data_IF_276916220043
#
_entry.id   IF_276916220043
#
_cell.length_a   1.000
_cell.length_b   1.000
_cell.length_c   1.000
_cell.angle_alpha   90.00
_cell.angle_beta   90.00
_cell.angle_gamma   90.00
#
_symmetry.space_group_name_H-M   'P 1'
#
loop_
_entity.id
_entity.type
_entity.pdbx_description
1 polymer ?
#
# COMPACT_ATOMS: atom_id res chain seq x y z
N UNK A 1 29.15 79.25 -7.25
CA UNK A 1 28.58 77.79 -8.22
C UNK A 1 29.11 76.66 -7.00
N UNK A 2 27.49 75.99 -6.71
CA UNK A 2 27.64 74.87 -5.81
C UNK A 2 27.68 74.10 -6.53
N UNK A 3 28.12 72.87 -6.45
CA UNK A 3 27.97 71.55 -7.51
C UNK A 3 27.34 70.34 -6.65
N UNK A 4 26.16 70.01 -7.45
CA UNK A 4 25.31 69.24 -6.47
C UNK A 4 25.63 67.95 -6.73
N UNK A 5 26.14 66.81 -5.99
CA UNK A 5 26.93 65.70 -6.24
C UNK A 5 25.33 64.37 -6.16
N UNK A 6 25.04 63.97 -7.20
CA UNK A 6 24.15 63.08 -7.14
C UNK A 6 24.93 61.86 -6.77
N UNK A 7 24.16 60.84 -5.55
CA UNK A 7 24.40 59.62 -5.12
C UNK A 7 23.72 58.74 -5.91
N UNK A 8 24.25 57.90 -6.93
CA UNK A 8 24.12 56.53 -7.80
C UNK A 8 23.99 55.77 -6.23
N UNK A 9 22.71 55.26 -6.12
CA UNK A 9 22.59 53.95 -5.28
C UNK A 9 23.01 52.75 -6.30
N UNK A 10 23.85 52.11 -5.31
CA UNK A 10 24.41 50.64 -5.53
C UNK A 10 23.55 49.78 -5.40
N UNK A 11 23.13 48.73 -6.68
CA UNK A 11 22.11 47.64 -6.53
C UNK A 11 22.66 46.74 -5.27
N UNK A 12 21.74 46.09 -4.47
CA UNK A 12 22.33 45.01 -3.35
C UNK A 12 22.31 44.19 -3.74
N UNK A 13 23.37 43.51 -4.24
CA UNK A 13 23.61 42.07 -4.09
C UNK A 13 22.88 41.14 -4.09
N UNK A 14 22.14 40.70 -5.00
CA UNK A 14 21.16 38.77 -4.16
C UNK A 14 22.34 38.30 -4.04
N UNK A 15 22.23 38.02 -2.51
CA UNK A 15 23.06 37.23 -2.26
C UNK A 15 23.06 35.19 -3.04
N UNK A 16 23.84 35.10 -3.46
CA UNK A 16 24.29 33.41 -4.01
C UNK A 16 23.75 32.50 -3.05
N UNK A 17 22.78 31.45 -3.21
CA UNK A 17 22.10 30.46 -2.48
C UNK A 17 23.45 29.88 -2.31
N UNK A 18 23.68 29.67 -0.47
CA UNK A 18 24.85 29.11 0.09
C UNK A 18 24.27 27.42 0.15
N UNK A 19 25.14 27.31 -1.05
CA UNK A 19 25.19 24.96 -0.84
C UNK A 19 26.17 24.95 0.52
N UNK A 20 26.87 25.85 1.07
CA UNK A 20 27.33 24.92 2.35
C UNK A 20 26.19 24.34 3.39
N UNK A 21 25.06 24.78 3.27
CA UNK A 21 24.34 24.89 4.51
C UNK A 21 23.65 23.77 3.72
N UNK A 22 23.73 23.07 3.14
CA UNK A 22 23.11 21.87 2.73
C UNK A 22 24.16 20.57 2.36
N UNK A 23 25.43 21.26 2.15
CA UNK A 23 26.32 19.99 1.83
C UNK A 23 26.48 18.96 2.56
N UNK A 24 26.24 18.56 3.62
CA UNK A 24 26.20 17.87 4.86
C UNK A 24 24.97 16.83 5.02
N UNK A 25 24.02 17.24 3.95
CA UNK A 25 22.34 17.17 4.20
C UNK A 25 22.18 15.32 3.54
N UNK A 26 21.07 15.09 3.78
CA UNK A 26 20.48 13.82 3.31
C UNK A 26 19.61 13.77 2.03
N UNK A 27 20.12 13.58 1.16
CA UNK A 27 19.70 13.72 -0.22
C UNK A 27 18.43 12.30 -0.16
N UNK A 28 17.33 12.82 -0.14
CA UNK A 28 16.49 12.00 -0.58
C UNK A 28 16.22 12.02 -2.17
N UNK A 29 16.34 10.71 -2.67
CA UNK A 29 15.98 10.53 -3.78
C UNK A 29 14.26 10.50 -4.12
N UNK A 30 14.06 11.54 -5.04
CA UNK A 30 12.61 11.60 -5.68
C UNK A 30 12.04 10.31 -6.35
N UNK A 31 13.07 9.32 -6.99
CA UNK A 31 12.42 8.60 -7.55
C UNK A 31 10.89 7.47 -6.28
N UNK A 32 11.36 7.32 -5.25
CA UNK A 32 11.19 6.27 -3.98
C UNK A 32 10.26 7.26 -3.28
N UNK A 33 9.88 8.64 -3.44
CA UNK A 33 9.45 9.06 -2.45
C UNK A 33 8.75 10.62 -2.73
N UNK A 34 8.19 10.63 -4.20
CA UNK A 34 7.57 11.63 -4.53
C UNK A 34 6.55 11.18 -5.28
N UNK A 35 5.59 11.85 -5.51
CA UNK A 35 4.21 11.54 -6.26
C UNK A 35 3.45 13.14 -6.67
N UNK A 36 2.66 13.11 -7.91
CA UNK A 36 1.95 14.06 -7.99
C UNK A 36 0.63 14.37 -7.26
N UNK A 37 0.44 14.66 -6.11
CA UNK A 37 -0.57 14.38 -5.08
C UNK A 37 -2.18 14.80 -5.79
N UNK A 38 -2.15 15.99 -6.83
CA UNK A 38 -3.14 16.40 -7.41
C UNK A 38 -3.75 15.41 -8.21
N UNK A 39 -3.19 14.86 -9.17
CA UNK A 39 -2.98 13.49 -9.79
C UNK A 39 -2.37 12.49 -9.85
N UNK A 40 -2.47 11.74 -9.01
CA UNK A 40 -1.88 10.81 -8.40
C UNK A 40 -1.28 9.74 -9.54
N UNK A 41 -2.27 9.01 -10.76
CA UNK A 41 -1.71 8.47 -11.31
C UNK A 41 -1.18 8.64 -12.52
N UNK A 42 -0.94 10.30 -12.61
CA UNK A 42 0.56 10.62 -13.55
C UNK A 42 1.74 10.44 -12.72
N UNK A 43 2.34 9.70 -11.28
CA UNK A 43 3.14 9.69 -10.58
C UNK A 43 4.37 9.05 -11.53
N UNK A 44 3.30 7.64 -12.43
CA UNK A 44 4.17 6.65 -13.23
C UNK A 44 5.07 7.55 -14.61
N UNK A 45 4.82 8.45 -14.83
CA UNK A 45 4.66 9.32 -16.25
C UNK A 45 5.61 10.61 -15.67
N UNK A 46 5.85 10.66 -14.41
CA UNK A 46 6.63 11.94 -13.74
C UNK A 46 7.56 11.37 -13.25
N UNK A 47 7.74 10.58 -12.45
CA UNK A 47 8.62 9.86 -11.65
C UNK A 47 9.34 8.26 -11.78
N UNK A 48 10.34 8.93 -12.51
CA UNK A 48 11.08 7.96 -13.45
C UNK A 48 12.40 7.83 -12.41
N UNK A 49 13.35 6.42 -12.84
CA UNK A 49 14.35 6.29 -12.06
C UNK A 49 15.21 6.91 -11.65
N UNK A 50 15.61 8.15 -12.49
CA UNK A 50 16.41 9.37 -12.45
C UNK A 50 15.57 10.30 -11.11
N UNK A 51 14.49 10.19 -10.99
CA UNK A 51 13.43 10.94 -9.95
C UNK A 51 12.73 11.97 -11.17
N UNK A 52 11.98 13.14 -11.05
CA UNK A 52 11.13 14.09 -11.27
C UNK A 52 11.57 14.25 -13.05
N UNK A 53 10.66 13.84 -13.68
CA UNK A 53 11.46 14.50 -15.24
C UNK A 53 9.84 14.69 -16.21
N UNK A 54 10.00 15.05 -17.37
CA UNK A 54 8.81 15.70 -18.23
C UNK A 54 8.21 16.62 -17.29
N UNK A 55 8.53 17.36 -16.42
CA UNK A 55 7.47 18.27 -16.02
C UNK A 55 7.01 19.10 -16.26
N UNK A 56 6.24 19.49 -17.08
CA UNK A 56 5.79 20.52 -18.17
C UNK A 56 4.68 21.20 -17.62
N UNK A 57 3.48 20.09 -16.59
CA UNK A 57 1.99 21.22 -16.68
C UNK A 57 2.25 21.67 -15.14
N UNK A 58 2.37 23.22 -15.35
CA UNK A 58 2.16 24.04 -14.27
C UNK A 58 1.24 23.76 -13.02
N UNK A 59 0.38 22.81 -13.61
CA UNK A 59 -0.69 22.22 -11.94
C UNK A 59 -0.79 21.48 -11.58
N UNK A 60 0.58 20.37 -11.74
CA UNK A 60 1.00 19.19 -11.55
C UNK A 60 2.00 19.75 -10.10
N UNK A 61 1.71 19.33 -9.15
CA UNK A 61 2.10 19.22 -8.06
C UNK A 61 2.81 18.03 -7.04
N UNK A 62 4.69 18.47 -7.33
CA UNK A 62 5.42 17.44 -6.66
C UNK A 62 5.48 16.74 -5.24
N UNK A 63 4.76 16.08 -4.61
CA UNK A 63 4.83 16.21 -2.76
C UNK A 63 5.87 15.30 -2.89
N UNK A 64 6.84 15.54 -1.80
CA UNK A 64 8.10 14.58 -1.42
C UNK A 64 8.12 14.13 0.00
N UNK A 65 8.15 12.54 0.32
CA UNK A 65 7.97 12.67 1.86
C UNK A 65 8.79 12.06 2.36
N UNK A 66 8.94 12.42 3.62
CA UNK A 66 10.10 11.78 4.65
C UNK A 66 9.67 11.78 5.94
N UNK A 67 10.17 11.10 6.97
CA UNK A 67 9.54 11.52 8.44
C UNK A 67 10.66 12.21 8.78
N UNK A 68 10.47 12.50 9.97
CA UNK A 68 11.37 13.32 11.35
C UNK A 68 11.11 12.86 12.12
N UNK A 69 12.12 12.82 13.39
CA UNK A 69 11.69 12.52 14.94
C UNK A 69 12.01 13.52 15.13
N UNK A 70 12.41 14.54 15.07
CA UNK A 70 12.69 15.74 15.64
C UNK A 70 12.02 17.28 15.09
N UNK A 71 11.50 18.10 16.04
CA UNK A 71 10.96 19.08 15.53
C UNK A 71 12.32 20.26 15.48
N UNK A 72 12.24 21.11 14.78
CA UNK A 72 13.32 22.68 14.44
C UNK A 72 13.56 22.86 13.54
N UNK A 73 14.65 23.78 13.06
CA UNK A 73 15.39 24.11 11.83
C UNK A 73 15.57 23.32 10.65
N UNK A 74 14.77 23.47 9.44
CA UNK A 74 14.77 22.23 8.52
C UNK A 74 15.41 23.10 7.86
N UNK A 75 16.71 23.11 6.74
CA UNK A 75 17.14 23.38 5.65
C UNK A 75 16.83 22.66 4.78
N UNK A 76 16.52 23.25 3.08
CA UNK A 76 16.16 22.05 2.15
C UNK A 76 16.89 22.92 0.73
N UNK A 77 17.30 21.55 0.42
CA UNK A 77 17.91 22.11 -0.79
C UNK A 77 17.15 21.20 -2.24
N UNK A 78 17.64 21.48 -3.39
CA UNK A 78 17.22 20.61 -4.36
C UNK A 78 18.16 20.05 -5.21
N UNK A 79 18.55 18.74 -5.44
CA UNK A 79 19.52 18.37 -6.62
C UNK A 79 18.47 18.55 -8.50
N UNK A 80 18.79 19.39 -8.67
CA UNK A 80 17.97 19.52 -9.95
C UNK A 80 18.70 20.47 -11.43
N UNK A 81 18.56 19.98 -12.47
CA UNK A 81 18.62 20.48 -13.84
C UNK A 81 17.45 21.41 -14.25
N UNK A 82 17.88 22.06 -15.34
CA UNK A 82 17.07 22.56 -16.42
C UNK A 82 17.67 22.76 -17.54
N UNK A 83 17.34 21.65 -18.79
CA UNK A 83 18.27 21.54 -19.97
C UNK A 83 18.07 22.34 -20.84
N UNK A 84 16.36 22.97 -20.90
CA UNK A 84 16.26 23.87 -22.19
C UNK A 84 15.56 25.33 -22.01
N UNK A 85 15.64 25.85 -20.44
CA UNK A 85 15.48 27.30 -20.15
C UNK A 85 16.29 27.35 -18.47
N UNK A 86 15.88 28.69 -18.03
CA UNK A 86 15.92 28.96 -17.14
C UNK A 86 14.46 28.56 -16.37
N UNK A 87 14.26 28.25 -14.97
CA UNK A 87 12.72 28.26 -14.62
C UNK A 87 12.52 28.77 -12.94
N UNK A 88 11.30 28.85 -13.03
CA UNK A 88 11.33 29.27 -11.16
C UNK A 88 10.17 28.36 -10.60
N UNK A 89 10.63 27.55 -9.59
CA UNK A 89 9.70 27.10 -8.79
C UNK A 89 9.30 27.18 -7.57
N UNK A 90 8.50 26.69 -7.09
CA UNK A 90 7.42 27.12 -5.73
C UNK A 90 8.08 26.16 -4.97
N UNK A 91 8.59 26.15 -3.92
CA UNK A 91 8.74 24.85 -2.24
C UNK A 91 7.61 25.23 -0.98
N UNK A 92 6.66 24.61 -1.07
CA UNK A 92 5.95 24.54 -0.12
C UNK A 92 5.76 23.36 1.14
N UNK A 93 6.53 24.19 2.48
CA UNK A 93 6.21 23.40 3.77
C UNK A 93 5.26 23.58 4.58
N UNK A 94 4.20 22.94 4.83
CA UNK A 94 3.14 23.32 5.21
C UNK A 94 2.38 24.75 4.65
N UNK A 95 2.43 26.11 5.84
CA UNK A 95 2.39 27.35 5.42
C UNK A 95 3.57 28.12 4.91
N UNK A 96 4.77 27.55 5.11
CA UNK A 96 5.81 28.40 4.68
C UNK A 96 6.28 28.35 2.86
N UNK A 97 6.10 29.09 2.46
CA UNK A 97 6.79 29.17 1.02
C UNK A 97 7.98 29.58 0.78
N UNK A 98 8.70 29.07 -0.49
CA UNK A 98 10.09 29.47 -0.90
C UNK A 98 9.64 29.85 -2.31
N UNK A 99 9.92 30.77 -3.27
CA UNK A 99 10.28 30.42 -5.04
C UNK A 99 11.91 30.51 -4.76
N UNK A 100 11.96 29.91 -6.20
CA UNK A 100 13.64 29.60 -6.49
C UNK A 100 13.80 29.66 -8.05
N UNK A 101 14.57 30.24 -8.42
CA UNK A 101 15.04 30.63 -9.66
C UNK A 101 16.05 29.72 -9.89
N UNK A 102 16.28 28.51 -11.11
CA UNK A 102 16.94 27.33 -11.21
C UNK A 102 17.47 27.82 -12.57
N UNK A 103 18.76 28.62 -12.97
CA UNK A 103 19.56 28.52 -14.34
C UNK A 103 19.81 27.38 -14.90
N UNK A 104 19.33 27.79 -16.41
CA UNK A 104 19.54 26.47 -17.29
C UNK A 104 21.22 25.98 -17.15
N UNK A 105 21.29 24.54 -16.60
CA UNK A 105 22.44 23.98 -16.78
C UNK A 105 21.69 22.08 -17.45
N UNK A 106 22.69 22.12 -18.20
CA UNK A 106 23.03 20.18 -18.62
C UNK A 106 23.08 19.49 -17.74
N UNK A 107 23.60 19.38 -16.78
CA UNK A 107 23.79 18.67 -15.49
C UNK A 107 23.20 19.58 -14.30
N UNK A 108 23.07 18.11 -13.15
CA UNK A 108 22.28 18.55 -12.07
C UNK A 108 23.56 19.56 -11.17
N UNK A 109 22.47 20.19 -10.66
CA UNK A 109 23.32 20.75 -9.52
C UNK A 109 22.50 21.40 -8.33
N UNK A 110 23.20 21.27 -7.31
CA UNK A 110 22.25 21.35 -5.69
C UNK A 110 22.25 22.73 -5.72
N UNK A 111 21.54 23.14 -5.48
CA UNK A 111 20.21 24.69 -4.75
C UNK A 111 20.14 24.62 -3.72
N UNK A 112 20.41 25.51 -3.01
CA UNK A 112 20.19 25.69 -1.73
C UNK A 112 18.69 26.65 -1.47
N UNK A 113 17.59 26.18 -1.07
CA UNK A 113 16.27 26.88 -1.27
C UNK A 113 15.92 27.36 -0.07
N UNK A 114 16.41 26.89 1.32
CA UNK A 114 16.22 28.02 2.09
C UNK A 114 15.70 26.71 3.78
N UNK A 115 15.23 27.87 5.03
CA UNK A 115 15.09 27.19 6.12
C UNK A 115 13.57 27.12 6.30
N UNK A 116 13.03 26.49 6.73
CA UNK A 116 11.95 26.10 7.17
C UNK A 116 11.59 25.46 8.57
N UNK A 117 10.76 26.05 9.48
CA UNK A 117 10.22 25.59 11.12
C UNK A 117 9.61 24.27 10.55
N UNK A 118 9.79 22.80 11.32
CA UNK A 118 9.14 21.75 11.62
C UNK A 118 8.45 21.81 12.95
N UNK A 119 7.21 22.05 13.27
CA UNK A 119 6.96 22.17 14.70
C UNK A 119 6.90 20.30 14.91
N UNK A 120 6.36 19.47 14.05
CA UNK A 120 5.99 18.36 14.97
C UNK A 120 6.95 17.33 14.29
N UNK A 121 7.15 16.32 14.73
CA UNK A 121 7.66 14.97 14.25
C UNK A 121 6.59 14.14 13.40
N UNK A 122 7.31 13.19 12.69
CA UNK A 122 6.40 12.20 11.59
C UNK A 122 6.96 12.88 10.16
N UNK A 123 5.94 12.09 9.29
CA UNK A 123 6.27 12.28 7.46
C UNK A 123 5.76 13.95 7.80
N UNK A 124 7.01 14.32 6.91
CA UNK A 124 6.91 15.95 6.35
C UNK A 124 6.90 15.77 4.90
N UNK A 125 6.17 16.72 4.76
CA UNK A 125 5.36 16.66 2.81
C UNK A 125 5.95 18.13 2.43
N UNK A 126 6.93 17.89 1.30
CA UNK A 126 7.76 19.32 0.81
C UNK A 126 6.79 18.77 -0.87
N UNK A 127 6.08 19.99 -1.23
CA UNK A 127 5.67 20.28 -2.23
C UNK A 127 6.38 21.55 -2.97
N UNK A 128 6.74 20.70 -4.56
CA UNK A 128 6.97 21.69 -5.45
C UNK A 128 6.01 21.93 -6.40
N UNK A 129 5.96 23.15 -6.82
CA UNK A 129 5.18 23.36 -8.14
C UNK A 129 5.98 24.21 -8.93
N UNK A 130 5.49 24.15 -10.60
CA UNK A 130 6.32 25.02 -11.03
C UNK A 130 5.48 26.79 -11.32
N UNK A 131 6.35 27.46 -11.56
CA UNK A 131 5.70 29.07 -11.45
C UNK A 131 6.15 29.31 -13.26
N UNK A 132 6.83 29.40 -13.19
CA UNK A 132 7.60 29.69 -14.77
C UNK A 132 9.14 28.56 -15.58
N UNK A 133 8.81 29.12 -17.05
CA UNK A 133 9.69 28.04 -17.55
C UNK A 133 9.82 28.93 -18.70
N UNK A 134 11.71 29.27 -19.26
CA UNK A 134 11.71 30.25 -20.34
C UNK A 134 12.02 28.54 -21.35
N UNK A 135 11.82 27.86 -21.04
CA UNK A 135 12.45 25.90 -21.39
C UNK A 135 10.78 25.71 -21.80
N UNK A 136 11.03 24.31 -22.18
CA UNK A 136 9.93 23.74 -22.45
C UNK A 136 9.41 22.64 -21.09
N UNK A 137 10.14 22.66 -20.23
CA UNK A 137 9.62 22.15 -18.90
C UNK A 137 10.73 22.86 -17.66
N UNK A 138 10.23 22.27 -16.59
CA UNK A 138 10.39 22.57 -14.60
C UNK A 138 11.62 22.34 -14.85
N UNK A 139 12.61 21.55 -15.15
CA UNK A 139 13.38 20.60 -14.91
C UNK A 139 13.27 19.54 -13.96
N UNK A 140 14.12 19.11 -14.18
CA UNK A 140 14.18 17.56 -13.50
C UNK A 140 14.69 17.43 -12.22
N UNK A 141 14.00 17.35 -11.31
CA UNK A 141 14.59 17.08 -9.81
C UNK A 141 14.81 15.30 -9.66
N UNK A 142 16.39 15.22 -8.92
CA UNK A 142 16.50 13.63 -8.59
C UNK A 142 16.35 13.92 -6.65
N UNK A 143 16.62 14.40 -6.37
CA UNK A 143 16.78 14.77 -4.97
C UNK A 143 16.16 15.95 -4.07
N UNK A 144 15.68 15.55 -2.84
CA UNK A 144 15.21 16.53 -1.96
C UNK A 144 16.28 16.42 -1.30
N UNK A 145 17.22 17.76 -0.73
CA UNK A 145 18.29 17.58 0.44
C UNK A 145 17.78 18.26 1.36
N UNK A 146 17.96 17.39 2.58
CA UNK A 146 17.03 18.20 4.12
C UNK A 146 18.64 18.26 4.97
N UNK A 147 18.71 18.97 5.75
CA UNK A 147 19.65 19.12 7.07
C UNK A 147 19.04 19.89 7.58
N UNK A 148 19.61 20.19 8.95
CA UNK A 148 19.24 21.20 9.82
C UNK A 148 18.98 19.97 10.85
N UNK A 149 18.04 20.91 12.14
CA UNK A 149 17.88 19.78 13.31
C UNK A 149 16.91 18.76 13.03
N UNK A 150 15.86 19.24 12.20
CA UNK A 150 15.06 18.61 12.36
C UNK A 150 15.40 17.26 11.22
N UNK A 151 16.53 17.56 10.67
CA UNK A 151 16.98 16.69 9.89
C UNK A 151 18.08 15.92 10.22
N UNK A 152 18.47 14.97 11.69
CA UNK A 152 19.15 14.62 11.80
C UNK A 152 19.66 13.03 10.90
N UNK A 153 20.05 12.38 11.61
CA UNK A 153 20.78 11.07 11.00
C UNK A 153 19.38 9.94 10.42
N UNK A 154 18.67 9.96 11.69
CA UNK A 154 17.30 9.27 11.62
C UNK A 154 16.29 9.48 10.76
N UNK A 155 16.17 10.20 10.27
CA UNK A 155 15.24 10.41 8.84
C UNK A 155 14.83 9.22 8.42
N UNK A 156 13.88 9.14 8.49
CA UNK A 156 13.61 7.93 7.35
C UNK A 156 12.66 8.07 6.25
N UNK A 157 12.81 7.31 5.51
CA UNK A 157 12.48 7.70 3.72
C UNK A 157 12.49 6.21 3.07
N UNK A 158 12.70 5.80 1.62
CA UNK A 158 12.86 4.90 0.76
C UNK A 158 14.21 4.86 0.39
N UNK A 159 14.60 4.71 1.19
CA UNK A 159 16.09 4.35 0.16
C UNK A 159 16.46 3.52 -0.96
N UNK A 160 16.20 2.45 -0.70
CA UNK A 160 16.19 1.45 -2.02
C UNK A 160 14.97 0.89 -2.36
N UNK A 161 14.89 -0.48 -3.21
CA UNK A 161 13.67 -1.02 -3.15
C UNK A 161 12.48 -0.08 -3.62
N UNK A 162 12.97 0.98 -4.59
CA UNK A 162 11.42 2.20 -5.02
C UNK A 162 9.64 1.56 -5.26
N UNK A 163 9.91 0.26 -5.84
CA UNK A 163 8.82 -0.19 -5.87
C UNK A 163 8.18 -0.81 -4.95
N UNK A 164 8.94 -1.58 -3.99
CA UNK A 164 7.81 -1.56 -2.68
C UNK A 164 7.71 -0.52 -1.88
N UNK A 165 8.82 0.37 -1.77
CA UNK A 165 8.43 1.25 -1.29
C UNK A 165 7.17 2.23 -1.15
N UNK A 166 7.08 2.44 -2.59
CA UNK A 166 6.40 3.28 -3.38
C UNK A 166 5.11 2.33 -3.18
N UNK A 167 4.66 0.83 -3.07
CA UNK A 167 3.89 0.56 -3.06
C UNK A 167 3.14 0.83 -1.22
N UNK A 168 4.58 1.06 -0.78
CA UNK A 168 3.97 1.06 0.91
C UNK A 168 3.84 -0.14 1.48
N UNK A 169 3.83 -0.32 3.24
CA UNK A 169 3.89 -1.42 3.80
C UNK A 169 2.45 -1.84 3.60
N UNK A 170 2.06 -3.38 3.29
CA UNK A 170 1.24 -4.76 3.60
C UNK A 170 1.30 -5.00 5.28
N UNK A 171 -0.48 -4.76 5.50
CA UNK A 171 -0.38 -4.85 6.72
C UNK A 171 -1.23 -6.49 6.98
N UNK A 172 -1.41 -7.17 8.22
CA UNK A 172 -1.89 -8.09 8.18
C UNK A 172 -2.20 -8.53 9.44
N UNK A 173 -3.74 -9.16 9.75
CA UNK A 173 -4.32 -10.27 11.25
C UNK A 173 -3.58 -11.66 11.36
N UNK A 174 -2.90 -11.96 11.69
CA UNK A 174 -2.79 -13.51 12.09
C UNK A 174 -4.02 -13.77 12.87
N UNK A 175 -4.77 -14.97 12.48
CA UNK A 175 -6.27 -15.06 13.30
C UNK A 175 -5.22 -16.62 14.41
N UNK A 176 -5.97 -16.47 16.15
CA UNK A 176 -5.58 -17.48 16.88
C UNK A 176 -6.73 -18.19 17.34
N UNK A 177 -6.65 -19.23 16.55
CA UNK A 177 -7.64 -20.37 16.39
C UNK A 177 -7.34 -20.62 17.85
N UNK A 178 -8.47 -20.88 18.40
CA UNK A 178 -8.92 -21.42 19.76
C UNK A 178 -8.28 -23.40 19.61
N UNK A 179 -7.59 -23.61 20.70
CA UNK A 179 -7.05 -24.86 20.61
C UNK A 179 -7.80 -26.06 20.21
N UNK A 180 -9.18 -25.57 21.12
CA UNK A 180 -10.31 -26.47 21.30
C UNK A 180 -11.18 -26.91 19.72
N UNK A 181 -10.32 -25.76 19.25
CA UNK A 181 -11.16 -26.32 17.87
C UNK A 181 -10.86 -27.24 17.08
N UNK A 182 -9.26 -27.68 17.33
CA UNK A 182 -8.56 -28.79 16.24
C UNK A 182 -8.47 -28.60 14.94
N UNK A 183 -9.05 -29.21 14.22
CA UNK A 183 -8.90 -29.36 12.63
C UNK A 183 -9.96 -28.75 12.93
N UNK A 184 -9.78 -27.52 11.63
CA UNK A 184 -10.70 -26.81 11.21
C UNK A 184 -10.83 -27.06 9.57
N UNK A 185 -12.25 -27.36 9.54
CA UNK A 185 -12.28 -27.37 8.08
C UNK A 185 -13.07 -26.36 7.31
N UNK A 186 -13.57 -25.01 8.14
CA UNK A 186 -14.35 -23.77 7.51
C UNK A 186 -13.68 -22.69 8.17
N UNK A 187 -13.40 -21.47 7.55
CA UNK A 187 -13.12 -20.48 8.16
C UNK A 187 -13.87 -19.47 7.87
N UNK A 188 -14.73 -18.40 8.45
CA UNK A 188 -15.64 -17.44 8.26
C UNK A 188 -15.12 -16.42 8.86
N UNK A 189 -14.73 -15.11 7.44
CA UNK A 189 -14.83 -13.60 8.10
C UNK A 189 -15.86 -12.73 7.28
N UNK A 190 -15.86 -11.16 7.65
CA UNK A 190 -16.73 -10.71 7.16
C UNK A 190 -15.52 -9.42 6.90
N UNK A 191 -15.71 -8.62 5.63
CA UNK A 191 -15.27 -7.35 5.24
C UNK A 191 -15.56 -6.29 5.29
N UNK A 192 -15.63 -5.15 5.58
CA UNK A 192 -16.22 -3.93 5.35
C UNK A 192 -15.52 -2.65 4.88
N UNK A 193 -15.25 -2.37 3.79
CA UNK A 193 -14.44 -1.23 3.58
C UNK A 193 -15.25 0.27 3.40
N UNK A 194 -14.35 0.85 4.34
CA UNK A 194 -15.28 2.48 4.61
C UNK A 194 -15.27 3.23 3.13
N UNK A 195 -16.29 3.84 3.20
CA UNK A 195 -16.79 4.78 2.16
C UNK A 195 -15.24 6.12 2.32
N UNK A 196 -14.94 6.37 0.91
CA UNK A 196 -13.45 6.61 0.49
C UNK A 196 -12.40 5.72 0.58
N UNK A 197 -12.07 5.03 0.97
CA UNK A 197 -11.19 3.89 1.40
C UNK A 197 -10.88 2.48 0.21
N UNK A 198 -11.87 2.64 -0.73
CA UNK A 198 -11.75 1.66 -2.20
C UNK A 198 -10.51 2.00 -2.84
N UNK A 199 -9.42 2.16 -2.41
CA UNK A 199 -8.66 3.28 -3.39
C UNK A 199 -8.53 1.70 -4.68
N UNK A 200 -8.60 2.53 -5.90
CA UNK A 200 -7.70 1.32 -6.81
C UNK A 200 -6.51 0.65 -6.53
N UNK A 201 -6.14 -0.13 -7.03
CA UNK A 201 -4.66 -0.72 -6.26
C UNK A 201 -5.22 -1.76 -5.06
N UNK A 202 -6.37 -2.05 -4.54
CA UNK A 202 -6.21 -1.78 -3.35
C UNK A 202 -6.67 -4.01 -3.22
N UNK A 203 -6.34 -4.72 -2.37
CA UNK A 203 -6.48 -5.82 -1.85
C UNK A 203 -6.79 -5.98 -0.74
N UNK A 204 -8.18 -5.90 -0.49
CA UNK A 204 -8.69 -6.58 1.24
C UNK A 204 -8.93 -7.74 0.97
N UNK A 205 -7.42 -8.62 1.73
CA UNK A 205 -7.93 -10.11 1.92
C UNK A 205 -8.74 -11.03 3.08
N UNK A 206 -9.74 -11.31 2.95
CA UNK A 206 -10.34 -11.82 4.13
C UNK A 206 -9.86 -13.19 4.48
N UNK A 207 -9.53 -14.37 3.71
CA UNK A 207 -9.88 -15.68 4.62
C UNK A 207 -8.21 -16.38 3.81
N UNK A 208 -7.33 -15.48 4.51
CA UNK A 208 -5.97 -16.47 3.99
C UNK A 208 -5.73 -17.48 4.74
N UNK A 209 -5.05 -18.58 4.34
CA UNK A 209 -4.64 -19.87 4.96
C UNK A 209 -3.36 -20.12 4.84
N UNK A 210 -2.31 -21.04 5.09
CA UNK A 210 -1.38 -21.80 4.98
C UNK A 210 -0.31 -21.33 3.41
N UNK A 211 -1.49 -21.73 2.22
CA UNK A 211 -1.64 -22.43 1.04
C UNK A 211 -1.89 -21.90 0.05
N UNK A 212 -2.94 -20.50 0.43
CA UNK A 212 -3.90 -19.23 -0.56
C UNK A 212 -4.30 -17.95 0.22
N UNK A 213 -5.16 -17.79 -0.49
CA UNK A 213 -5.99 -16.22 -0.21
C UNK A 213 -6.77 -15.87 -1.07
N UNK A 214 -8.06 -15.91 0.25
CA UNK A 214 -9.25 -15.28 -0.73
C UNK A 214 -9.85 -13.75 0.07
N UNK A 215 -10.92 -13.14 -1.11
CA UNK A 215 -10.60 -11.41 -1.06
C UNK A 215 -11.64 -10.73 -1.61
N UNK A 216 -11.14 -9.58 -1.81
CA UNK A 216 -11.93 -8.64 -2.69
C UNK A 216 -10.58 -7.34 -3.19
N UNK A 217 -10.71 -7.32 -4.19
CA UNK A 217 -9.67 -6.48 -4.82
C UNK A 217 -10.72 -4.57 -5.68
N UNK A 218 -9.88 -3.74 -5.67
CA UNK A 218 -10.11 -2.67 -6.35
C UNK A 218 -8.57 -2.47 -8.00
N UNK A 219 -9.75 -2.85 -8.92
CA UNK A 219 -8.91 -3.17 -10.25
C UNK A 219 -8.19 -2.24 -10.89
N UNK A 220 -9.73 -0.97 -11.21
CA UNK A 220 -9.94 -0.18 -11.76
C UNK A 220 -11.12 0.80 -11.51
N UNK A 221 -11.53 1.68 -12.27
CA UNK A 221 -12.92 2.42 -11.84
C UNK A 221 -14.05 1.57 -12.18
N UNK A 222 -13.66 0.75 -13.42
CA UNK A 222 -14.55 -0.56 -13.65
C UNK A 222 -14.65 -1.79 -13.58
N UNK A 223 -13.81 -2.42 -12.50
CA UNK A 223 -13.74 -3.01 -12.29
C UNK A 223 -13.25 -3.64 -11.22
N UNK A 224 -13.95 -4.08 -10.52
CA UNK A 224 -13.30 -5.18 -8.92
C UNK A 224 -13.49 -6.71 -9.27
N UNK A 225 -12.98 -7.29 -8.48
CA UNK A 225 -12.55 -8.43 -8.36
C UNK A 225 -12.96 -9.05 -6.68
N UNK A 226 -13.76 -10.07 -6.88
CA UNK A 226 -13.69 -11.16 -5.89
C UNK A 226 -13.07 -12.26 -6.02
N UNK A 227 -11.08 -12.54 -5.33
CA UNK A 227 -9.90 -13.52 -5.70
C UNK A 227 -9.77 -14.57 -5.00
N UNK A 228 -9.86 -15.56 -5.44
CA UNK A 228 -9.63 -16.59 -4.64
C UNK A 228 -8.19 -17.81 -5.42
N UNK A 229 -7.10 -17.89 -4.99
CA UNK A 229 -5.61 -18.26 -5.10
C UNK A 229 -5.30 -19.36 -4.33
N UNK A 230 -4.61 -20.71 -4.68
CA UNK A 230 -4.08 -21.46 -3.88
C UNK A 230 -2.51 -21.98 -4.76
N UNK A 231 -1.58 -21.47 -3.75
CA UNK A 231 -0.19 -22.12 -4.22
C UNK A 231 0.11 -23.69 -4.49
N UNK A 232 1.00 -23.93 -5.54
CA UNK A 232 1.66 -24.96 -5.73
C UNK A 232 2.14 -25.53 -4.66
N UNK A 233 2.26 -26.88 -4.13
CA UNK A 233 3.69 -27.12 -3.68
C UNK A 233 5.38 -26.86 -4.48
N UNK A 234 4.82 -26.83 -5.75
CA UNK A 234 6.37 -26.78 -6.39
C UNK A 234 6.76 -25.30 -6.12
N UNK A 235 8.18 -24.92 -5.89
CA UNK A 235 8.18 -23.78 -5.71
C UNK A 235 8.99 -22.85 -6.98
N UNK A 236 8.09 -22.09 -7.83
CA UNK A 236 8.88 -21.26 -9.05
C UNK A 236 7.64 -20.02 -8.73
N UNK A 237 8.24 -18.91 -9.92
CA UNK A 237 7.63 -18.12 -10.11
C UNK A 237 6.82 -17.90 -11.43
N UNK A 238 7.27 -18.94 -12.27
CA UNK A 238 6.17 -19.30 -13.57
C UNK A 238 5.89 -20.41 -13.43
N UNK A 239 4.03 -20.50 -13.62
CA UNK A 239 3.40 -21.21 -13.35
C UNK A 239 3.37 -22.35 -14.42
N UNK A 240 4.57 -22.31 -15.57
CA UNK A 240 4.13 -22.80 -16.74
C UNK A 240 5.66 -24.50 -16.04
N UNK A 241 6.19 -23.92 -15.42
CA UNK A 241 7.27 -24.63 -14.96
C UNK A 241 6.92 -25.63 -13.92
N UNK A 242 5.59 -25.61 -13.36
CA UNK A 242 5.01 -26.40 -12.63
C UNK A 242 5.09 -28.08 -13.17
N UNK A 243 5.33 -29.11 -12.86
CA UNK A 243 5.01 -30.39 -12.95
C UNK A 243 3.51 -30.47 -12.79
N UNK A 244 3.24 -31.77 -13.78
CA UNK A 244 1.61 -32.08 -14.03
C UNK A 244 0.98 -32.45 -12.63
N UNK A 245 2.36 -33.33 -11.57
CA UNK A 245 1.60 -33.82 -10.56
C UNK A 245 1.62 -32.89 -9.44
N UNK A 246 2.16 -31.43 -9.30
CA UNK A 246 2.26 -30.87 -8.45
C UNK A 246 1.40 -29.42 -8.97
N UNK A 247 0.65 -29.50 -9.91
CA UNK A 247 -0.56 -28.12 -10.51
C UNK A 247 -1.58 -28.06 -9.55
N UNK A 248 -2.06 -27.39 -8.95
CA UNK A 248 -3.28 -27.11 -8.55
C UNK A 248 -4.31 -27.39 -9.27
N UNK A 249 -5.09 -28.59 -9.22
CA UNK A 249 -6.30 -29.13 -9.94
C UNK A 249 -7.82 -28.03 -9.88
N UNK A 250 -8.56 -27.52 -10.66
CA UNK A 250 -9.92 -27.08 -10.76
C UNK A 250 -10.64 -28.33 -10.63
N UNK A 251 -11.59 -28.32 -9.41
CA UNK A 251 -12.78 -29.05 -9.52
C UNK A 251 -13.53 -28.75 -9.63
N UNK A 252 -14.15 -27.38 -9.22
CA UNK A 252 -15.49 -26.71 -9.80
C UNK A 252 -15.13 -25.14 -9.82
N UNK A 253 -16.06 -24.68 -10.53
CA UNK A 253 -16.13 -23.21 -10.45
C UNK A 253 -17.64 -22.43 -10.27
N UNK A 254 -17.99 -21.30 -9.61
CA UNK A 254 -19.38 -20.64 -9.87
C UNK A 254 -19.65 -19.74 -11.32
N UNK A 255 -20.82 -19.70 -11.41
CA UNK A 255 -21.49 -18.89 -12.48
C UNK A 255 -20.33 -17.60 -12.54
N UNK A 256 -20.23 -17.33 -13.89
CA UNK A 256 -19.01 -16.19 -14.01
C UNK A 256 -17.66 -15.91 -13.57
N UNK A 257 -17.25 -17.46 -12.93
CA UNK A 257 -15.92 -17.31 -12.32
C UNK A 257 -15.30 -17.98 -13.55
N UNK A 258 -13.85 -16.87 -13.78
CA UNK A 258 -13.09 -17.01 -14.55
C UNK A 258 -12.11 -17.76 -13.44
N UNK A 259 -11.15 -19.05 -14.23
CA UNK A 259 -10.31 -19.70 -13.59
C UNK A 259 -8.94 -19.78 -14.10
N UNK A 260 -7.68 -20.11 -13.88
CA UNK A 260 -6.33 -20.17 -14.17
C UNK A 260 -5.55 -20.33 -13.18
N UNK A 261 -4.01 -19.67 -13.45
CA UNK A 261 -2.95 -19.69 -12.90
C UNK A 261 -2.19 -18.23 -12.50
N UNK A 262 -1.42 -18.34 -11.50
CA UNK A 262 -0.34 -17.15 -11.32
C UNK A 262 0.74 -17.42 -10.87
N UNK A 263 1.61 -16.67 -10.67
CA UNK A 263 3.33 -16.29 -11.05
C UNK A 263 3.72 -14.88 -10.68
N UNK A 264 4.78 -15.19 -10.17
CA UNK A 264 6.43 -13.86 -9.90
C UNK A 264 5.80 -13.35 -8.68
N UNK A 265 4.83 -14.70 -7.75
CA UNK A 265 4.89 -14.27 -6.05
C UNK A 265 4.80 -15.99 -5.70
N UNK A 266 6.02 -17.01 -6.36
CA UNK A 266 5.31 -17.97 -6.16
C UNK A 266 4.12 -18.10 -7.24
N UNK A 267 4.13 -19.40 -7.46
CA UNK A 267 2.68 -19.98 -8.54
C UNK A 267 2.10 -20.99 -8.17
N UNK A 268 0.35 -20.72 -8.92
CA UNK A 268 -0.36 -21.64 -8.25
C UNK A 268 -1.90 -21.59 -8.86
N UNK A 269 -2.96 -21.84 -8.88
CA UNK A 269 -3.89 -21.80 -9.30
C UNK A 269 -4.64 -20.65 -8.91
N UNK A 270 -5.20 -19.75 -9.62
CA UNK A 270 -6.29 -18.58 -8.87
C UNK A 270 -7.38 -18.67 -9.59
N UNK A 271 -8.62 -18.14 -9.12
CA UNK A 271 -9.77 -17.62 -9.74
C UNK A 271 -10.92 -16.46 -9.11
N UNK A 272 -10.97 -15.75 -10.04
CA UNK A 272 -12.18 -14.74 -9.42
C UNK A 272 -13.24 -14.58 -10.25
N UNK A 273 -14.28 -13.67 -9.64
CA UNK A 273 -15.22 -13.10 -10.25
C UNK A 273 -15.39 -11.58 -10.47
N UNK A 274 -15.86 -10.72 -11.64
CA UNK A 274 -15.74 -9.78 -11.24
C UNK A 274 -17.39 -9.52 -11.07
N UNK A 275 -17.15 -8.24 -9.79
CA UNK A 275 -17.93 -8.10 -9.24
C UNK A 275 -18.08 -6.97 -8.51
N UNK A 276 -18.89 -5.78 -9.14
CA UNK A 276 -18.40 -4.43 -8.52
C UNK A 276 -19.25 -4.29 -7.00
N UNK A 277 -18.26 -4.71 -6.13
CA UNK A 277 -18.33 -4.46 -5.01
C UNK A 277 -18.46 -3.17 -4.50
N UNK A 278 -19.54 -2.29 -3.18
CA UNK A 278 -19.62 -1.13 -3.12
C UNK A 278 -18.83 -0.71 -1.53
N UNK A 279 -18.14 0.24 -1.38
CA UNK A 279 -17.40 0.57 0.15
C UNK A 279 -18.80 0.73 0.88
N UNK A 280 -18.71 0.76 2.22
CA UNK A 280 -19.93 0.87 3.17
C UNK A 280 -20.30 -0.70 3.28
N UNK A 281 -20.68 -1.23 2.79
CA UNK A 281 -21.02 -3.01 2.71
C UNK A 281 -20.32 -3.43 3.37
N UNK A 282 -20.56 -4.32 3.93
CA UNK A 282 -20.67 -5.83 4.60
C UNK A 282 -20.52 -6.82 3.77
N UNK A 283 -19.33 -7.61 3.42
CA UNK A 283 -19.57 -8.77 2.70
C UNK A 283 -18.96 -10.09 3.56
N UNK A 284 -19.74 -11.22 3.16
CA UNK A 284 -19.18 -12.17 3.81
C UNK A 284 -18.20 -13.57 3.14
N UNK A 285 -17.65 -13.89 3.68
CA UNK A 285 -16.43 -15.05 2.98
C UNK A 285 -16.34 -16.15 3.71
N UNK A 286 -16.40 -17.42 3.19
CA UNK A 286 -16.62 -18.50 3.47
C UNK A 286 -15.42 -19.59 2.76
N UNK A 287 -14.49 -19.87 3.72
CA UNK A 287 -13.92 -21.16 2.79
C UNK A 287 -13.33 -22.13 3.49
N UNK A 288 -13.24 -23.68 3.15
CA UNK A 288 -13.46 -24.57 3.60
C UNK A 288 -12.10 -25.67 2.89
N UNK A 289 -11.37 -25.77 3.86
CA UNK A 289 -10.03 -26.86 3.25
C UNK A 289 -10.40 -28.30 4.15
N UNK A 290 -10.33 -28.96 3.54
CA UNK A 290 -10.25 -30.81 3.91
C UNK A 290 -9.30 -31.98 2.72
N UNK A 291 -8.78 -32.27 3.76
CA UNK A 291 -8.30 -33.78 2.93
C UNK A 291 -9.81 -34.15 2.14
N UNK A 292 -9.06 -34.07 0.48
CA UNK A 292 -9.39 -34.72 -0.84
C UNK A 292 -9.01 -36.34 -0.84
N UNK A 293 -8.29 -36.99 -0.52
CA UNK A 293 -7.82 -38.10 -0.17
C UNK A 293 -6.48 -37.71 0.71
N UNK A 294 -5.59 -39.32 0.21
CA UNK A 294 -4.63 -39.28 1.82
C UNK A 294 -3.16 -38.58 1.10
N UNK A 295 -3.10 -38.05 -0.24
CA UNK A 295 -2.39 -37.13 -1.05
C UNK A 295 -2.95 -35.46 -1.36
N UNK A 296 -3.71 -35.05 -1.23
CA UNK A 296 -4.30 -34.15 -1.66
C UNK A 296 -5.74 -33.45 -0.50
N UNK A 297 -5.55 -32.12 -0.96
CA UNK A 297 -6.64 -31.27 0.34
C UNK A 297 -6.94 -30.57 -0.99
N UNK A 298 -8.77 -30.61 -0.45
CA UNK A 298 -9.90 -29.93 -1.68
C UNK A 298 -9.74 -28.36 -0.61
N UNK A 299 -9.57 -27.10 -1.67
CA UNK A 299 -10.25 -25.68 -0.93
C UNK A 299 -10.93 -24.87 -1.68
N UNK A 300 -12.44 -24.77 -1.09
CA UNK A 300 -13.58 -24.02 -1.72
C UNK A 300 -13.72 -23.00 -1.05
N UNK A 301 -14.23 -21.85 -1.87
CA UNK A 301 -14.65 -20.22 -1.26
C UNK A 301 -15.70 -20.11 -1.74
N UNK A 302 -16.57 -20.16 -0.91
CA UNK A 302 -17.64 -19.02 -1.26
C UNK A 302 -17.84 -17.50 -0.65
N UNK A 303 -18.51 -16.81 -1.36
CA UNK A 303 -18.94 -14.91 -1.21
C UNK A 303 -20.20 -15.04 -0.85
N UNK A 304 -20.37 -14.25 -0.53
CA UNK A 304 -21.90 -13.67 0.41
C UNK A 304 -21.80 -12.29 0.22
N UNK A 305 -23.45 -12.43 -1.06
CA UNK A 305 -23.40 -10.78 -1.29
C UNK A 305 -24.60 -10.01 -0.05
N UNK A 306 -24.71 -9.40 0.43
CA UNK A 306 -25.96 -8.73 1.07
C UNK A 306 -26.81 -8.43 0.21
N UNK A 307 -26.61 -8.04 -0.54
CA UNK A 307 -27.71 -7.10 -1.25
C UNK A 307 -28.55 -8.32 -1.95
N UNK A 308 -28.32 -9.32 -2.67
CA UNK A 308 -28.86 -10.51 -3.07
C UNK A 308 -29.10 -11.59 -2.13
N UNK A 309 -28.71 -11.63 -0.76
CA UNK A 309 -28.73 -12.43 0.22
C UNK A 309 -28.46 -14.28 0.14
N UNK A 310 -27.93 -13.99 -0.71
CA UNK A 310 -26.87 -15.88 -0.92
C UNK A 310 -25.84 -15.66 -1.27
N UNK A 311 -25.38 -16.91 -0.81
CA UNK A 311 -23.73 -17.35 -1.02
C UNK A 311 -23.62 -17.54 -2.82
N UNK A 312 -22.67 -17.50 -2.89
CA UNK A 312 -22.22 -17.83 -4.59
C UNK A 312 -20.32 -18.74 -4.52
N UNK A 313 -20.63 -19.56 -5.21
CA UNK A 313 -19.65 -20.38 -5.99
C UNK A 313 -18.28 -19.58 -6.21
N UNK A 314 -16.88 -19.56 -5.39
CA UNK A 314 -15.79 -18.98 -6.62
C UNK A 314 -15.37 -19.73 -7.08
N UNK A 315 -14.81 -21.16 -6.36
CA UNK A 315 -14.18 -22.17 -6.80
C UNK A 315 -13.73 -23.27 -5.84
N UNK A 316 -13.29 -24.74 -6.47
CA UNK A 316 -12.87 -25.39 -5.40
C UNK A 316 -11.61 -25.85 -6.43
N UNK A 317 -10.51 -25.81 -5.68
CA UNK A 317 -9.26 -26.37 -6.12
C UNK A 317 -8.66 -27.28 -4.90
N UNK A 318 -8.02 -28.49 -5.96
CA UNK A 318 -7.28 -29.58 -5.52
C UNK A 318 -5.73 -29.42 -5.50
N UNK A 319 -5.39 -28.83 -3.99
CA UNK A 319 -3.95 -28.71 -4.46
C UNK A 319 -2.93 -30.55 -3.95
N UNK A 320 -2.26 -31.07 -4.54
CA UNK A 320 -0.97 -32.07 -4.23
C UNK A 320 -0.36 -32.09 -3.47
N UNK A 321 0.12 -32.92 -2.90
CA UNK A 321 1.26 -33.21 -1.60
C UNK A 321 0.88 -32.51 -0.67
N UNK A 322 -0.53 -32.42 0.21
CA UNK A 322 -1.17 -32.04 1.09
C UNK A 322 -2.48 -32.42 1.56
N UNK A 323 -2.05 -32.82 2.57
CA UNK A 323 -3.11 -33.74 3.58
C UNK A 323 -4.03 -33.53 4.74
N UNK A 324 -4.17 -31.86 5.40
CA UNK A 324 -4.77 -31.51 5.84
C UNK A 324 -6.04 -30.60 6.18
N UNK A 325 -6.31 -30.13 6.98
CA UNK A 325 -7.32 -29.05 7.57
C UNK A 325 -6.88 -27.56 7.49
N UNK A 326 -7.73 -26.60 7.26
CA UNK A 326 -7.16 -25.06 7.17
C UNK A 326 -6.37 -25.10 8.40
N UNK A 327 -5.40 -24.42 8.07
CA UNK A 327 -4.37 -23.81 9.04
C UNK A 327 -3.64 -22.45 8.60
N UNK A 328 -2.91 -21.73 9.50
CA UNK A 328 -2.50 -20.59 9.31
C UNK A 328 -3.54 -19.70 8.95
N UNK A 329 -4.76 -19.05 9.40
CA UNK A 329 -5.53 -17.92 9.05
C UNK A 329 -5.54 -16.85 9.05
N UNK A 330 -5.79 -16.17 8.33
CA UNK A 330 -4.94 -14.35 8.28
C UNK A 330 -5.78 -13.69 7.39
N UNK A 331 -6.10 -12.23 7.74
CA UNK A 331 -6.30 -11.62 6.34
C UNK A 331 -5.43 -10.44 6.74
N UNK A 332 -4.72 -9.40 5.21
CA UNK A 332 -4.70 -8.50 5.32
C UNK A 332 -5.02 -7.25 4.73
N UNK A 333 -4.21 -6.06 4.14
CA UNK A 333 -4.75 -5.17 2.97
C UNK A 333 -3.61 -4.67 2.55
N UNK A 334 -3.55 -4.84 1.30
CA UNK A 334 -2.27 -4.44 0.66
C UNK A 334 -2.46 -3.56 -0.73
N UNK A 335 -1.33 -2.64 -0.71
CA UNK A 335 -1.29 -1.85 -2.43
C UNK A 335 -0.43 -2.48 -3.59
N UNK A 336 -1.15 -2.76 -4.61
CA UNK A 336 -0.45 -3.40 -5.22
C UNK A 336 0.12 -2.14 -6.94
N UNK A 337 -0.36 -0.83 -6.51
CA UNK A 337 0.12 0.24 -7.74
C UNK A 337 0.71 0.80 -6.97
N UNK A 338 2.23 1.52 -7.32
CA UNK A 338 3.22 2.42 -7.09
C UNK A 338 2.43 3.52 -6.72
N UNK A 339 1.44 3.95 -7.94
CA UNK A 339 0.84 5.40 -7.88
C UNK A 339 0.10 5.78 -6.87
N UNK A 340 -0.20 5.04 -6.48
CA UNK A 340 -1.57 4.98 -4.75
C UNK A 340 -0.71 4.86 -3.65
N UNK A 341 0.11 4.88 -3.28
CA UNK A 341 1.15 4.84 -1.95
C UNK A 341 0.95 5.95 -1.14
N UNK A 342 0.56 7.19 -1.81
CA UNK A 342 0.27 8.57 -1.19
C UNK A 342 -1.45 8.43 -0.95
N UNK A 343 -2.13 7.14 -1.18
CA UNK A 343 -3.98 7.29 -0.58
C UNK A 343 -3.83 6.36 0.86
N UNK A 344 -4.29 6.74 1.65
CA UNK A 344 -4.07 6.14 2.82
C UNK A 344 -5.67 4.98 2.23
N UNK A 345 -5.71 3.51 3.02
CA UNK A 345 -6.55 2.53 3.15
C UNK A 345 -6.86 2.08 4.22
N UNK A 346 -8.19 1.93 4.43
CA UNK A 346 -8.35 1.33 5.39
C UNK A 346 -9.65 -0.08 5.46
N UNK A 347 -9.57 -1.29 5.94
CA UNK A 347 -10.39 -2.47 6.11
C UNK A 347 -10.97 -2.64 7.61
N UNK A 348 -12.04 -2.95 7.94
CA UNK A 348 -12.68 -3.31 8.59
C UNK A 348 -12.93 -4.91 8.59
N UNK A 349 -12.26 -6.01 9.65
CA UNK A 349 -12.77 -7.39 9.59
C UNK A 349 -13.17 -7.69 11.06
N UNK A 350 -14.51 -8.71 10.58
CA UNK A 350 -15.42 -8.67 11.56
C UNK A 350 -15.75 -10.17 11.47
N UNK A 351 -16.04 -10.51 12.92
CA UNK A 351 -17.29 -11.55 13.11
C UNK A 351 -16.51 -12.88 12.71
N UNK A 352 -14.88 -13.09 13.14
CA UNK A 352 -14.47 -14.31 12.39
C UNK A 352 -14.74 -15.92 13.31
N UNK A 353 -15.07 -17.05 12.70
CA UNK A 353 -15.40 -17.93 13.27
C UNK A 353 -15.14 -18.99 12.42
N UNK A 354 -14.38 -20.07 13.10
CA UNK A 354 -14.13 -21.73 12.40
C UNK A 354 -15.31 -22.61 12.99
N UNK A 355 -14.89 -23.54 11.91
CA UNK A 355 -15.51 -24.52 11.77
C UNK A 355 -14.80 -25.83 12.06
N UNK A 356 -14.76 -27.10 13.24
CA UNK A 356 -13.94 -27.96 13.16
C UNK A 356 -14.73 -29.31 12.17
N UNK A 357 -13.96 -30.27 12.44
CA UNK A 357 -14.41 -31.66 11.93
C UNK A 357 -15.17 -32.46 12.71
N UNK A 358 -15.87 -31.68 13.51
CA UNK A 358 -17.17 -32.47 14.42
C UNK A 358 -18.11 -31.40 13.99
N UNK A 359 -17.82 -30.36 12.96
CA UNK A 359 -19.56 -29.26 12.92
C UNK A 359 -19.16 -28.46 13.94
N UNK A 360 -18.38 -28.41 15.49
CA UNK A 360 -18.52 -27.07 16.05
C UNK A 360 -18.20 -26.04 15.49
N UNK A 361 -18.75 -24.95 16.06
CA UNK A 361 -18.63 -23.19 15.73
C UNK A 361 -17.20 -23.04 16.66
N UNK A 362 -15.98 -21.99 16.71
CA UNK A 362 -15.26 -21.65 17.76
C UNK A 362 -15.35 -20.05 16.92
N UNK A 363 -15.28 -19.02 17.93
CA UNK A 363 -15.01 -18.23 17.33
C UNK A 363 -13.62 -17.37 17.85
N UNK A 364 -13.29 -16.88 16.81
CA UNK A 364 -12.27 -16.28 16.88
C UNK A 364 -12.06 -14.71 17.18
N UNK A 365 -11.17 -14.31 18.64
CA UNK A 365 -11.74 -12.90 19.53
C UNK A 365 -10.37 -12.10 19.37
N UNK A 366 -9.04 -13.23 18.71
CA UNK A 366 -8.03 -12.58 18.99
C UNK A 366 -7.06 -12.71 17.55
N UNK A 367 -6.09 -11.65 17.59
CA UNK A 367 -5.43 -11.46 16.31
C UNK A 367 -4.28 -10.58 16.30
N UNK A 368 -3.05 -11.29 15.69
CA UNK A 368 -1.73 -11.02 15.99
C UNK A 368 -1.67 -9.93 14.62
N UNK A 369 -1.49 -8.43 14.97
CA UNK A 369 -0.77 -7.58 14.05
C UNK A 369 0.54 -8.04 13.14
N UNK A 370 0.87 -7.55 12.23
CA UNK A 370 1.80 -7.84 11.17
C UNK A 370 2.07 -6.72 10.43
N UNK A 371 3.29 -6.27 10.13
CA UNK A 371 3.77 -5.80 8.58
C UNK A 371 4.77 -6.35 7.89
N UNK A 372 4.77 -5.88 6.22
CA UNK A 372 5.62 -6.92 5.21
C UNK A 372 7.52 -6.21 5.64
N UNK A 373 7.92 -6.90 4.77
CA UNK A 373 9.63 -6.17 4.63
C UNK A 373 9.81 -5.07 4.52
N UNK A 374 8.75 -3.85 4.21
CA UNK A 374 8.75 -2.64 4.30
C UNK A 374 8.83 -1.71 5.06
N UNK A 375 7.88 -2.56 5.96
CA UNK A 375 7.63 -1.38 7.31
C UNK A 375 8.82 -2.12 7.90
N UNK A 376 9.58 -3.18 8.21
CA UNK A 376 10.24 -3.64 9.12
C UNK A 376 11.69 -2.88 8.87
N UNK A 377 11.66 -2.62 7.51
CA UNK A 377 12.86 -2.31 7.17
C UNK A 377 13.45 -0.69 7.50
N UNK A 378 11.95 0.41 8.18
CA UNK A 378 11.95 1.49 8.41
C UNK A 378 11.36 2.29 6.73
N UNK A 379 11.26 1.52 5.61
CA UNK A 379 11.24 2.52 4.91
C UNK A 379 10.32 3.02 4.81
N UNK A 380 8.99 2.48 4.77
CA UNK A 380 7.39 3.55 5.60
C UNK A 380 6.93 3.14 7.05
N UNK A 381 6.71 3.93 7.51
CA UNK A 381 5.86 3.65 8.84
C UNK A 381 4.43 4.03 9.14
N UNK A 382 3.43 4.32 7.80
CA UNK A 382 2.58 4.30 7.68
C UNK A 382 1.16 3.13 7.68
N UNK A 383 1.75 2.08 8.72
CA UNK A 383 0.74 0.96 9.42
C UNK A 383 0.43 1.01 10.24
N UNK A 384 -1.15 0.42 10.54
CA UNK A 384 -1.63 0.46 11.49
C UNK A 384 -3.03 -0.23 11.87
N UNK A 385 -2.94 -1.05 12.78
CA UNK A 385 -3.88 -1.95 13.19
C UNK A 385 -4.34 -2.47 14.56
N UNK A 386 -5.68 -2.76 14.63
CA UNK A 386 -5.64 -2.28 15.75
C UNK A 386 -7.47 -2.78 16.24
N UNK A 387 -8.36 -2.73 17.32
CA UNK A 387 -9.59 -2.99 17.20
C UNK A 387 -10.22 -1.38 17.57
N UNK A 388 -11.39 -1.35 16.80
CA UNK A 388 -12.12 -0.16 16.73
C UNK A 388 -13.69 -0.70 16.79
N UNK A 389 -14.97 -0.55 17.56
CA UNK A 389 -16.02 -1.02 17.96
C UNK A 389 -16.65 -2.33 17.58
N UNK A 390 -15.74 -2.73 18.29
CA UNK A 390 -15.93 -4.56 17.93
C UNK A 390 -15.33 -5.03 16.63
N UNK A 391 -14.44 -4.68 16.28
CA UNK A 391 -14.22 -5.35 14.66
C UNK A 391 -12.62 -5.12 14.86
N UNK A 392 -11.95 -5.89 14.17
CA UNK A 392 -10.59 -5.65 14.00
C UNK A 392 -10.39 -4.43 12.80
N UNK A 393 -9.67 -3.94 12.69
CA UNK A 393 -8.96 -3.02 11.64
C UNK A 393 -7.61 -3.21 10.70
N UNK A 394 -7.59 -3.19 9.48
CA UNK A 394 -5.90 -2.97 8.98
C UNK A 394 -6.31 -1.30 8.62
N UNK A 395 -4.98 -1.12 8.27
CA UNK A 395 -4.55 0.32 7.82
C UNK A 395 -3.60 0.86 6.89
N UNK A 396 -2.73 1.23 5.86
CA UNK A 396 -1.89 1.19 5.44
C UNK A 396 -1.74 2.71 4.59
N UNK A 397 -0.50 2.90 4.01
CA UNK A 397 0.20 4.22 3.29
C UNK A 397 -0.71 5.52 3.36
N UNK A 398 -0.99 6.45 2.74
CA UNK A 398 -1.07 7.97 2.86
C UNK A 398 -0.48 8.47 3.55
N UNK A 399 0.82 7.59 4.19
CA UNK A 399 1.61 8.54 5.21
C UNK A 399 1.32 9.20 6.11
N UNK A 400 0.04 8.75 7.30
CA UNK A 400 0.01 9.21 8.81
C UNK A 400 1.07 8.61 9.49
N UNK A 401 1.53 9.23 11.01
CA UNK A 401 2.37 9.21 11.98
C UNK A 401 1.98 8.21 12.61
N UNK A 402 1.19 8.12 13.35
CA UNK A 402 0.76 6.63 13.83
C UNK A 402 1.00 5.50 13.18
N UNK A 403 1.88 4.52 14.27
CA UNK A 403 1.53 2.53 13.50
C UNK A 403 1.52 1.95 15.06
N UNK A 404 1.37 0.87 14.67
CA UNK A 404 0.96 -0.55 15.79
C UNK A 404 2.31 -1.16 15.76
N UNK A 405 2.95 -1.19 16.84
CA UNK A 405 4.33 -2.03 17.36
C UNK A 405 3.61 -3.48 16.27
N UNK A 406 4.68 -4.18 15.43
CA UNK A 406 4.67 -5.49 14.42
C UNK A 406 5.02 -6.27 15.89
N UNK A 407 3.64 -7.23 15.38
CA UNK A 407 3.46 -8.47 16.89
C UNK A 407 2.45 -8.15 18.01
N UNK A 408 2.03 -7.04 17.76
CA UNK A 408 0.96 -6.50 18.65
C UNK A 408 -0.01 -7.61 18.74
N UNK A 409 -0.97 -8.62 19.86
CA UNK A 409 -1.56 -9.35 19.85
C UNK A 409 -2.79 -8.15 20.31
N UNK A 410 -3.69 -8.19 19.45
CA UNK A 410 -5.18 -7.81 18.98
C UNK A 410 -6.64 -8.30 20.14
N UNK A 411 -7.39 -7.78 20.84
CA UNK A 411 -8.22 -8.76 21.24
C UNK A 411 -9.91 -7.85 21.37
N UNK A 412 -10.86 -8.51 20.57
CA UNK A 412 -12.12 -7.80 20.11
C UNK A 412 -13.12 -8.85 21.07
N UNK A 413 -14.55 -8.06 21.57
CA UNK A 413 -14.97 -8.57 22.28
C UNK A 413 -15.87 -9.93 22.01
N UNK A 414 -15.81 -11.08 22.40
CA UNK A 414 -16.89 -11.75 21.72
C UNK A 414 -18.11 -11.65 21.17
N UNK A 415 -19.13 -11.86 20.44
CA UNK A 415 -20.01 -11.94 19.79
C UNK A 415 -21.15 -12.93 19.84
N UNK A 416 -20.32 -14.40 20.23
CA UNK A 416 -21.11 -15.45 20.41
C UNK A 416 -22.53 -15.85 19.82
N UNK A 417 -22.35 -14.91 18.58
CA UNK A 417 -23.39 -15.45 17.31
C UNK A 417 -22.65 -15.84 16.42
N UNK A 418 -23.10 -16.69 15.56
CA UNK A 418 -22.32 -17.61 14.72
C UNK A 418 -23.07 -16.80 13.55
N UNK A 419 -22.71 -16.94 12.24
CA UNK A 419 -23.10 -16.70 10.89
C UNK A 419 -24.53 -17.40 10.87
N UNK A 420 -25.49 -17.19 10.12
CA UNK A 420 -26.55 -18.25 9.85
C UNK A 420 -26.27 -18.82 8.30
N UNK A 421 -25.54 -20.05 8.14
CA UNK A 421 -25.23 -20.52 7.10
C UNK A 421 -25.85 -21.92 6.77
N UNK A 422 -26.96 -22.01 5.97
CA UNK A 422 -27.34 -23.52 5.53
C UNK A 422 -25.83 -24.28 4.53
N UNK A 423 -25.47 -24.88 5.20
CA UNK A 423 -24.44 -25.25 4.11
C UNK A 423 -24.72 -26.44 3.31
N UNK A 424 -26.46 -26.91 3.38
CA UNK A 424 -26.55 -27.80 2.48
C UNK A 424 -27.75 -27.06 1.03
N UNK A 425 -27.39 -25.54 0.88
CA UNK A 425 -28.26 -25.09 -0.08
C UNK A 425 -26.65 -23.63 -0.32
N UNK A 426 -25.21 -24.35 -0.13
CA UNK A 426 -24.50 -23.64 -0.64
C UNK A 426 -23.72 -24.11 -2.41
N UNK A 427 -23.97 -23.32 -3.19
CA UNK A 427 -23.97 -23.67 -4.44
C UNK A 427 -22.18 -24.69 -4.59
N UNK A 428 -23.00 -25.44 -5.22
CA UNK A 428 -21.78 -26.88 -6.21
C UNK A 428 -22.50 -26.59 -7.60
N UNK A 429 -21.49 -26.76 -8.64
CA UNK A 429 -21.57 -26.58 -9.74
C UNK A 429 -20.89 -28.69 -9.97
N UNK A 430 -21.78 -29.61 -10.41
CA UNK A 430 -21.17 -31.18 -10.98
C UNK A 430 -20.81 -31.08 -11.73
#
# INVERSE_FOLDING_TARGET
MIACACSEDEPKAEKKPDIQQIEDGIFIPTTGNSWIVNQYRKSSHLITEDGVRNWTDKLDTVRTFFHTSQSGLLKIGLRIKTATGDSKLKMDLYDQQKEIEIEKSDEFQNVYVGEFNVESTGYQEIDLSGVSADGEDFGGVSHVIVAGEAAPASVKYVKDDFYWGRRGPSVHLGYEVPEEAGDVEYFYNEITVPEGNDVIGSYFMANGFSHGYFGIQVNSETERRVLFSVWSPYSTDNPEDIPEDKRIVLLEKGEGVHAGEFGNEGSGGQSYRKFMWEAGKTYGFLLKGVPYDSESTAYTAWFFDPDAGNWSLIASFKRPETSNYLTGLYSFLENFITDAGVLKRTGYYSNQWVINSSGEWHEISTATFTADATARKDARLDYEGGVENGRFYLKNCGFFDEHTTIGTSLSRVESGQYPEIDFDQLPSEK
#
